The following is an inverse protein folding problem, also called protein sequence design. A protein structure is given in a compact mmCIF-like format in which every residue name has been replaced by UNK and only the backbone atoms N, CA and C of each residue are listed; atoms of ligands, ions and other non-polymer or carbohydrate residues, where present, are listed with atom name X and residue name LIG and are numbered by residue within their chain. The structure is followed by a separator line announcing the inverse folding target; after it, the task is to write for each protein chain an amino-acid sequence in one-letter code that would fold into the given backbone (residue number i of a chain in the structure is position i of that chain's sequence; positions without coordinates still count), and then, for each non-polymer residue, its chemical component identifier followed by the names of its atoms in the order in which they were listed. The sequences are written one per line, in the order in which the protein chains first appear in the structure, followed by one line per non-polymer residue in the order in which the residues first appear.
data_IF_472609655751
#
_entry.id   IF_472609655751
#
_cell.length_a   1.000
_cell.length_b   1.000
_cell.length_c   1.000
_cell.angle_alpha   90.00
_cell.angle_beta   90.00
_cell.angle_gamma   90.00
#
_symmetry.space_group_name_H-M   'P 1'
#
loop_
_entity.id
_entity.type
_entity.pdbx_description
1 polymer ?
#
# COMPACT_ATOMS: atom_id res chain seq x y z
N UNK A 1 -14.82 -0.82 -26.35
CA UNK A 1 -13.93 -0.39 -25.55
C UNK A 1 -12.19 -0.27 -26.08
N UNK A 2 -11.83 0.79 -25.69
CA UNK A 2 -10.15 0.94 -26.39
C UNK A 2 -8.96 1.43 -25.00
N UNK A 3 -8.53 0.43 -24.15
CA UNK A 3 -7.63 1.24 -23.73
C UNK A 3 -6.50 1.80 -24.13
N UNK A 4 -6.10 2.92 -23.81
CA UNK A 4 -4.79 3.80 -24.04
C UNK A 4 -4.05 4.02 -23.29
N UNK A 5 -3.15 3.04 -23.10
CA UNK A 5 -2.13 3.12 -22.52
C UNK A 5 -0.17 4.49 -23.05
N UNK A 6 -0.80 5.52 -22.53
CA UNK A 6 0.51 6.26 -22.34
C UNK A 6 0.84 7.00 -21.29
N UNK A 7 1.93 7.63 -21.29
CA UNK A 7 2.73 8.59 -20.58
C UNK A 7 2.24 9.98 -19.78
N UNK A 8 1.64 9.88 -18.38
CA UNK A 8 1.09 10.92 -18.31
C UNK A 8 2.32 11.51 -17.06
N UNK A 9 2.68 13.04 -16.87
CA UNK A 9 3.38 13.84 -16.39
C UNK A 9 2.41 14.66 -15.08
N UNK A 10 2.85 14.31 -14.19
CA UNK A 10 1.79 15.26 -12.61
C UNK A 10 3.39 16.11 -12.71
N UNK A 11 2.37 17.14 -12.28
CA UNK A 11 3.15 17.99 -11.70
C UNK A 11 1.95 19.17 -10.98
N UNK A 12 2.11 19.68 -10.05
CA UNK A 12 1.29 20.52 -9.39
C UNK A 12 -0.09 20.12 -8.83
N UNK A 13 0.07 18.54 -8.50
CA UNK A 13 -1.14 17.98 -8.48
C UNK A 13 -2.17 17.98 -9.86
N UNK A 14 -1.58 18.53 -10.69
CA UNK A 14 -2.46 18.32 -12.15
C UNK A 14 -1.60 17.00 -13.01
N UNK A 15 -2.54 16.31 -13.88
CA UNK A 15 -2.18 15.30 -14.59
C UNK A 15 -2.27 15.87 -15.81
N UNK A 16 -1.25 15.98 -16.56
CA UNK A 16 -1.07 16.09 -17.94
C UNK A 16 -0.77 14.60 -19.33
N UNK A 17 -1.53 14.78 -19.60
CA UNK A 17 -1.23 13.53 -20.81
C UNK A 17 -1.82 14.06 -22.01
N UNK A 18 -1.18 12.83 -23.28
CA UNK A 18 -1.18 13.72 -24.11
C UNK A 18 -1.97 12.71 -24.51
N UNK A 19 -3.62 12.64 -25.41
CA UNK A 19 -4.28 12.16 -26.09
C UNK A 19 -4.41 11.80 -27.32
N UNK A 20 -5.13 10.95 -28.41
CA UNK A 20 -4.54 11.12 -30.04
C UNK A 20 -5.62 11.94 -29.98
N UNK A 21 -5.54 12.26 -31.34
CA UNK A 21 -7.17 13.09 -31.65
C UNK A 21 -8.48 12.68 -31.30
N UNK A 22 -7.74 11.07 -31.92
CA UNK A 22 -9.44 10.30 -31.84
C UNK A 22 -10.30 10.13 -30.40
N UNK A 23 -9.70 11.12 -29.59
CA UNK A 23 -10.55 10.69 -28.67
C UNK A 23 -10.94 12.42 -28.19
N UNK A 24 -11.11 12.84 -29.21
CA UNK A 24 -11.62 14.32 -29.42
C UNK A 24 -13.41 14.46 -29.06
N UNK A 25 -13.82 15.28 -27.73
CA UNK A 25 -15.08 15.39 -27.40
C UNK A 25 -15.49 14.04 -26.47
N UNK A 26 -15.32 13.14 -25.65
CA UNK A 26 -16.27 12.24 -24.66
C UNK A 26 -15.33 12.34 -23.64
N UNK A 27 -16.14 11.57 -22.89
CA UNK A 27 -15.65 11.47 -20.98
C UNK A 27 -14.90 9.93 -21.35
N UNK A 28 -13.88 9.75 -20.48
CA UNK A 28 -13.10 8.94 -20.58
C UNK A 28 -12.56 8.63 -19.11
N UNK A 29 -12.81 7.06 -18.67
CA UNK A 29 -12.04 6.79 -17.39
C UNK A 29 -10.65 6.65 -17.16
N UNK A 30 -10.29 7.52 -16.51
CA UNK A 30 -8.64 7.13 -15.92
C UNK A 30 -8.06 6.83 -14.94
N UNK A 31 -7.34 6.13 -14.77
CA UNK A 31 -6.74 4.94 -14.35
C UNK A 31 -5.57 5.76 -13.95
N UNK A 32 -4.75 5.64 -12.97
CA UNK A 32 -3.98 6.62 -12.36
C UNK A 32 -2.79 5.26 -11.29
N UNK A 33 -1.49 4.88 -12.01
CA UNK A 33 -0.89 3.02 -11.19
C UNK A 33 0.30 4.16 -10.95
N UNK A 34 0.57 4.46 -9.77
CA UNK A 34 2.10 5.13 -9.00
C UNK A 34 2.63 4.17 -9.11
N UNK A 35 3.74 4.14 -9.52
CA UNK A 35 4.99 2.91 -9.71
C UNK A 35 5.89 3.38 -8.56
N UNK A 36 6.43 3.98 -7.75
CA UNK A 36 6.97 4.45 -6.57
C UNK A 36 6.08 4.06 -4.96
N UNK A 37 5.15 4.11 -5.46
CA UNK A 37 4.03 4.35 -4.00
C UNK A 37 4.11 2.93 -3.53
N UNK A 38 4.61 2.73 -2.71
CA UNK A 38 4.16 1.26 -1.57
C UNK A 38 3.04 0.85 -1.95
N UNK A 39 3.04 -0.37 -2.32
CA UNK A 39 1.36 -1.25 -2.23
C UNK A 39 1.36 -1.03 -0.96
N UNK A 40 -0.34 -1.46 -0.07
CA UNK A 40 -0.75 -2.16 1.12
C UNK A 40 0.48 -3.11 1.78
N UNK A 41 0.48 -4.24 0.72
CA UNK A 41 1.76 -4.85 1.72
C UNK A 41 3.30 -4.45 1.71
N UNK A 42 3.26 -3.52 0.92
CA UNK A 42 4.84 -2.74 1.14
C UNK A 42 4.61 -2.18 2.49
N UNK A 43 3.75 -1.04 2.15
CA UNK A 43 3.20 -0.20 3.37
C UNK A 43 3.92 -1.43 5.08
N UNK A 44 2.81 -2.30 5.13
CA UNK A 44 2.78 -2.85 6.17
C UNK A 44 3.90 -3.92 6.38
N UNK A 45 4.54 -4.06 5.51
CA UNK A 45 6.17 -4.84 5.40
C UNK A 45 7.18 -4.07 6.20
N UNK A 46 6.83 -2.90 5.78
CA UNK A 46 8.02 -1.36 6.20
C UNK A 46 7.51 -1.46 7.51
N UNK A 47 6.41 -1.29 8.44
CA UNK A 47 5.92 -1.22 9.18
C UNK A 47 6.30 -2.19 10.53
N UNK A 48 6.69 -3.40 10.21
CA UNK A 48 6.76 -4.85 10.90
C UNK A 48 8.20 -4.39 10.97
N UNK A 49 9.01 -3.79 9.80
CA UNK A 49 10.33 -3.79 10.21
C UNK A 49 10.64 -2.87 10.98
N UNK A 50 10.12 -1.89 10.92
CA UNK A 50 10.38 -0.24 11.29
C UNK A 50 10.70 -0.75 13.49
N UNK A 51 8.63 -1.91 13.37
CA UNK A 51 8.53 -2.44 14.74
C UNK A 51 9.44 -3.15 14.80
N UNK A 52 9.91 -4.01 14.58
CA UNK A 52 11.34 -4.87 14.71
C UNK A 52 10.44 -5.84 14.64
N UNK A 53 9.65 -6.64 13.40
CA UNK A 53 9.28 -7.85 14.17
C UNK A 53 9.13 -8.10 12.38
N UNK A 54 9.92 -8.14 11.73
CA UNK A 54 10.45 -8.40 9.91
C UNK A 54 10.67 -9.95 10.22
N UNK A 55 9.83 -10.46 11.07
CA UNK A 55 10.46 -12.31 10.94
C UNK A 55 9.80 -13.06 11.89
N UNK A 56 9.07 -13.87 11.01
CA UNK A 56 7.78 -14.76 11.44
C UNK A 56 8.20 -14.84 13.41
N UNK A 57 9.84 -15.66 13.71
CA UNK A 57 10.35 -15.75 14.86
C UNK A 57 9.93 -14.66 15.92
N UNK A 58 9.97 -13.44 15.71
CA UNK A 58 9.80 -12.05 16.44
C UNK A 58 8.40 -11.92 16.58
N UNK A 59 7.53 -12.42 15.53
CA UNK A 59 5.71 -12.07 15.27
C UNK A 59 5.41 -12.96 16.49
N UNK A 60 5.86 -14.50 16.61
CA UNK A 60 5.54 -15.54 17.46
C UNK A 60 5.71 -15.02 18.80
N UNK A 61 7.07 -14.47 18.99
CA UNK A 61 7.53 -14.31 20.77
C UNK A 61 6.58 -12.76 20.73
N UNK A 62 6.19 -11.99 20.22
CA UNK A 62 5.29 -11.30 20.48
C UNK A 62 4.07 -11.69 21.18
N UNK A 63 3.00 -12.47 20.61
CA UNK A 63 1.99 -13.10 20.94
C UNK A 63 2.24 -14.14 22.02
N UNK A 64 3.07 -14.93 21.74
CA UNK A 64 3.74 -15.41 23.05
C UNK A 64 3.68 -14.52 24.55
N UNK A 65 4.97 -13.33 24.49
CA UNK A 65 4.57 -12.47 25.42
C UNK A 65 3.26 -11.77 25.89
N UNK A 66 1.97 -11.19 24.95
CA UNK A 66 0.87 -10.64 25.06
C UNK A 66 0.40 -11.40 25.80
N UNK A 67 -0.29 -13.13 25.19
CA UNK A 67 -0.28 -14.45 25.89
C UNK A 67 -0.32 -14.34 27.20
N UNK A 68 1.25 -14.20 27.31
CA UNK A 68 1.43 -14.79 29.18
C UNK A 68 1.38 -13.58 30.19
N UNK A 69 1.08 -11.93 29.59
CA UNK A 69 0.63 -10.40 30.10
C UNK A 69 -0.61 -10.99 30.46
N UNK A 70 -1.46 -11.23 29.05
CA UNK A 70 -2.74 -11.47 29.59
C UNK A 70 -3.48 -12.71 31.17
N UNK A 71 -2.58 -13.52 30.74
CA UNK A 71 -2.69 -14.60 31.67
C UNK A 71 -2.51 -14.38 33.25
N UNK A 72 -1.44 -13.24 33.32
CA UNK A 72 -1.13 -12.72 34.42
C UNK A 72 -2.08 -11.50 35.00
N UNK A 73 -2.48 -10.91 34.26
CA UNK A 73 -3.65 -9.71 34.27
C UNK A 73 -4.79 -10.36 34.74
N UNK A 74 -5.17 -12.31 34.66
CA UNK A 74 -6.31 -12.69 34.77
C UNK A 74 -5.92 -13.53 36.18
N UNK A 75 -5.30 -13.13 36.64
CA UNK A 75 -5.07 -14.11 38.27
C UNK A 75 -4.63 -15.36 38.04
N UNK A 76 -4.18 -16.01 37.02
CA UNK A 76 -3.91 -17.09 36.60
C UNK A 76 -2.23 -17.09 36.97
N UNK A 77 -1.43 -17.11 38.30
CA UNK A 77 -0.50 -17.80 38.12
C UNK A 77 0.03 -18.74 38.66
#
# INVERSE_FOLDING_TARGET
MKIIQTKGIIKNKELKVIVPQEVSNGEVDVIIVAKDEPDEFERRHQLMIEKGYDTPEKVVELIRQIKLEMLKEKGRS
#
